data_IF_601529682979
#
_entry.id   IF_601529682979
#
_cell.length_a   1.000
_cell.length_b   1.000
_cell.length_c   1.000
_cell.angle_alpha   90.00
_cell.angle_beta   90.00
_cell.angle_gamma   90.00
#
_symmetry.space_group_name_H-M   'P 1'
#
loop_
_entity.id
_entity.type
_entity.pdbx_description
1 polymer ?
#
# COMPACT_ATOMS: atom_id res chain seq x y z
N UNK A 1 -47.46 2.90 54.77
CA UNK A 1 -47.90 4.00 55.32
C UNK A 1 -47.69 4.81 53.79
N UNK A 2 -48.73 5.63 53.20
CA UNK A 2 -49.33 5.96 52.35
C UNK A 2 -49.20 5.45 50.45
N UNK A 3 -50.13 4.98 49.96
CA UNK A 3 -51.34 5.32 49.12
C UNK A 3 -51.11 6.67 48.76
N UNK A 4 -51.68 6.81 47.59
CA UNK A 4 -52.47 6.00 46.26
C UNK A 4 -52.31 6.35 44.70
N UNK A 5 -52.58 5.56 44.16
CA UNK A 5 -53.55 5.92 42.83
C UNK A 5 -53.68 6.94 41.87
N UNK A 6 -53.78 6.48 40.74
CA UNK A 6 -54.73 6.44 39.79
C UNK A 6 -54.64 7.00 38.55
N UNK A 7 -54.34 5.67 37.68
CA UNK A 7 -55.26 5.55 36.37
C UNK A 7 -54.73 6.07 34.82
N UNK A 8 -54.89 4.86 33.85
CA UNK A 8 -55.14 4.73 32.47
C UNK A 8 -56.08 6.28 31.85
N UNK A 9 -54.89 6.20 29.93
CA UNK A 9 -55.94 6.12 29.41
C UNK A 9 -55.13 5.74 28.42
N UNK A 10 -56.16 4.79 27.25
CA UNK A 10 -56.23 4.22 26.38
C UNK A 10 -56.01 5.32 24.99
N UNK A 11 -55.28 4.57 24.15
CA UNK A 11 -55.81 4.60 22.55
C UNK A 11 -55.19 3.71 21.18
N UNK A 12 -55.85 3.40 21.12
CA UNK A 12 -55.62 1.97 19.72
C UNK A 12 -55.51 3.10 18.25
N UNK A 13 -54.35 2.78 17.26
CA UNK A 13 -54.58 1.91 16.85
C UNK A 13 -55.52 2.23 15.28
N UNK A 14 -54.22 2.82 14.42
CA UNK A 14 -54.71 2.71 12.89
C UNK A 14 -53.86 1.86 12.28
N UNK A 15 -54.23 1.29 10.97
CA UNK A 15 -53.31 0.32 10.26
C UNK A 15 -53.08 1.20 9.24
N UNK A 16 -52.28 1.21 8.36
CA UNK A 16 -52.35 1.66 6.69
C UNK A 16 -50.92 0.70 6.78
N UNK A 17 -50.82 0.41 5.51
CA UNK A 17 -50.21 -1.15 4.69
C UNK A 17 -49.42 -0.42 3.34
N UNK A 18 -48.87 -0.66 2.48
CA UNK A 18 -47.35 -0.50 2.69
C UNK A 18 -46.77 0.10 1.07
N UNK A 19 -46.37 1.14 1.77
CA UNK A 19 -45.38 1.32 -0.47
C UNK A 19 -44.01 1.07 0.10
N UNK A 20 -43.45 0.27 -0.72
CA UNK A 20 -42.29 0.00 -1.41
C UNK A 20 -41.35 1.08 -1.42
N UNK A 21 -40.01 1.20 -0.68
CA UNK A 21 -38.99 2.39 -1.36
C UNK A 21 -37.67 0.93 -0.69
N UNK A 22 -36.74 1.03 -1.20
CA UNK A 22 -35.35 0.35 -0.60
C UNK A 22 -34.99 1.52 0.00
N UNK A 23 -34.74 0.97 1.40
CA UNK A 23 -33.72 2.02 2.08
C UNK A 23 -32.24 1.43 1.91
N UNK A 24 -31.11 2.54 1.99
CA UNK A 24 -29.78 2.47 2.22
C UNK A 24 -30.02 3.22 3.27
N UNK A 25 -29.93 2.09 4.60
CA UNK A 25 -29.11 2.89 5.68
C UNK A 25 -28.19 3.81 6.15
N UNK A 26 -29.47 5.23 6.59
CA UNK A 26 -28.30 6.35 6.93
C UNK A 26 -28.18 6.33 8.10
N UNK A 27 -27.21 5.91 9.01
CA UNK A 27 -26.84 6.45 9.94
C UNK A 27 -26.56 7.91 10.34
N UNK A 28 -27.12 8.74 11.44
CA UNK A 28 -26.50 10.13 11.51
C UNK A 28 -26.47 9.90 12.88
N UNK A 29 -25.09 10.02 12.96
CA UNK A 29 -24.14 10.53 14.15
C UNK A 29 -24.32 11.82 14.20
N UNK A 30 -25.03 12.41 15.39
CA UNK A 30 -25.10 13.55 16.16
C UNK A 30 -22.97 14.27 16.34
N UNK A 31 -22.61 15.11 15.60
CA UNK A 31 -21.19 15.76 15.66
C UNK A 31 -21.87 17.30 16.33
N UNK A 32 -21.34 17.38 17.13
CA UNK A 32 -20.96 18.71 18.08
C UNK A 32 -20.35 20.06 17.25
N UNK A 33 -21.42 21.15 16.70
CA UNK A 33 -21.25 22.45 15.82
C UNK A 33 -19.90 23.18 16.86
N UNK A 34 -18.81 22.93 15.91
CA UNK A 34 -18.08 24.35 15.62
C UNK A 34 -17.22 24.21 14.69
N UNK A 35 -17.72 25.37 13.65
CA UNK A 35 -17.29 26.18 12.24
C UNK A 35 -18.13 25.21 11.49
N UNK A 36 -18.77 26.27 10.80
CA UNK A 36 -19.73 26.00 9.48
C UNK A 36 -19.12 25.89 8.20
N UNK A 37 -18.59 24.54 8.35
CA UNK A 37 -18.57 23.51 6.72
C UNK A 37 -18.84 22.65 6.98
N UNK A 38 -20.16 21.46 6.68
CA UNK A 38 -20.40 20.49 6.73
C UNK A 38 -19.50 19.91 5.17
N UNK A 39 -18.36 19.10 5.89
CA UNK A 39 -17.81 18.27 5.35
C UNK A 39 -18.57 16.93 4.49
N UNK A 40 -19.04 17.02 3.13
CA UNK A 40 -19.39 16.11 2.94
C UNK A 40 -18.73 15.07 2.69
N UNK A 41 -18.17 14.15 4.16
CA UNK A 41 -17.83 12.91 3.71
C UNK A 41 -18.24 12.04 2.57
N UNK A 42 -18.37 11.99 1.11
CA UNK A 42 -18.65 11.11 0.02
C UNK A 42 -18.11 9.61 0.68
N UNK A 43 -19.16 9.31 1.42
CA UNK A 43 -18.70 7.26 1.44
C UNK A 43 -18.97 6.64 0.10
N UNK A 44 -17.40 6.88 -0.75
CA UNK A 44 -17.49 6.08 -2.28
C UNK A 44 -17.60 4.50 -1.48
N UNK A 45 -19.24 4.43 -2.21
CA UNK A 45 -19.43 2.97 -1.94
C UNK A 45 -18.21 2.30 -2.78
N UNK A 46 -17.60 1.24 -2.63
CA UNK A 46 -16.74 0.48 -2.68
C UNK A 46 -17.25 -0.91 -3.35
N UNK A 47 -17.33 -1.25 -4.31
CA UNK A 47 -18.23 -2.74 -4.75
C UNK A 47 -16.36 -3.41 -4.61
N UNK A 48 -16.65 -4.72 -3.88
CA UNK A 48 -15.76 -6.30 -4.04
C UNK A 48 -16.59 -7.14 -3.90
N UNK A 49 -16.63 -7.72 -5.27
CA UNK A 49 -17.33 -8.90 -5.75
C UNK A 49 -16.87 -10.09 -5.50
N UNK A 50 -16.45 -9.78 -3.76
CA UNK A 50 -16.26 -11.45 -3.62
C UNK A 50 -17.16 -12.49 -3.91
N UNK A 51 -18.54 -12.05 -2.92
CA UNK A 51 -19.78 -13.03 -2.85
C UNK A 51 -20.53 -14.16 -3.82
N UNK A 52 -19.58 -13.14 -5.32
CA UNK A 52 -20.14 -13.88 -6.43
C UNK A 52 -19.32 -14.92 -6.98
N UNK A 53 -18.25 -15.46 -6.31
CA UNK A 53 -16.94 -16.40 -6.28
C UNK A 53 -17.10 -17.29 -4.99
N UNK A 54 -17.68 -16.80 -3.76
CA UNK A 54 -17.71 -17.86 -2.73
C UNK A 54 -18.79 -18.42 -2.99
N UNK A 55 -18.38 -19.70 -2.56
CA UNK A 55 -18.95 -20.81 -1.72
C UNK A 55 -19.58 -20.77 -0.35
N UNK A 56 -21.01 -21.27 0.17
CA UNK A 56 -21.01 -21.00 1.81
C UNK A 56 -20.40 -22.64 1.89
N UNK A 57 -20.14 -22.30 3.00
CA UNK A 57 -18.98 -23.95 4.12
C UNK A 57 -20.03 -25.06 3.52
N UNK A 58 -21.64 -24.72 3.68
CA UNK A 58 -22.64 -26.72 3.29
C UNK A 58 -22.27 -27.56 2.01
N UNK A 59 -21.74 -25.81 0.98
CA UNK A 59 -21.86 -26.57 -0.34
C UNK A 59 -20.49 -26.83 -1.09
N UNK A 60 -19.36 -26.92 0.33
CA UNK A 60 -18.06 -27.64 -0.58
C UNK A 60 -17.80 -28.80 -0.36
N UNK A 61 -17.29 -29.64 -1.23
CA UNK A 61 -16.90 -30.73 -1.23
C UNK A 61 -15.46 -30.49 -0.52
N UNK A 62 -15.35 -31.85 0.80
CA UNK A 62 -14.00 -31.47 1.23
C UNK A 62 -13.62 -32.55 1.30
N UNK A 63 -13.41 -33.42 0.26
CA UNK A 63 -12.72 -34.75 -0.45
C UNK A 63 -11.58 -34.19 -0.91
N UNK A 64 -10.40 -34.32 -0.96
CA UNK A 64 -9.10 -34.02 -0.98
C UNK A 64 -8.46 -33.43 -0.57
N UNK A 65 -8.92 -32.17 -0.15
CA UNK A 65 -8.39 -31.30 0.57
C UNK A 65 -7.26 -31.66 1.25
N UNK A 66 -6.23 -30.70 1.07
CA UNK A 66 -4.54 -31.30 2.07
C UNK A 66 -4.11 -29.75 2.19
N UNK A 67 -4.73 -28.69 2.28
CA UNK A 67 -4.56 -27.33 2.91
C UNK A 67 -5.90 -26.73 3.01
N UNK A 68 -6.17 -25.77 4.56
CA UNK A 68 -6.98 -24.94 4.49
C UNK A 68 -6.39 -23.46 4.74
N UNK A 69 -6.47 -22.36 4.02
CA UNK A 69 -5.76 -21.51 3.69
C UNK A 69 -6.75 -20.34 4.95
N UNK A 70 -6.42 -19.50 5.44
CA UNK A 70 -6.91 -18.21 5.86
C UNK A 70 -6.61 -17.10 4.77
N UNK A 71 -7.55 -16.58 4.35
CA UNK A 71 -7.70 -15.88 3.29
C UNK A 71 -7.78 -14.08 3.72
N UNK A 72 -7.70 -13.69 4.74
CA UNK A 72 -8.18 -11.96 5.28
C UNK A 72 -7.24 -11.49 4.75
N UNK A 73 -8.52 -10.21 4.14
CA UNK A 73 -8.38 -8.96 3.24
C UNK A 73 -9.03 -7.79 4.18
N UNK A 74 -8.40 -6.81 3.71
CA UNK A 74 -9.17 -5.16 3.99
C UNK A 74 -9.67 -4.29 3.21
N UNK A 75 -10.04 -3.94 3.07
CA UNK A 75 -10.84 -2.79 2.15
C UNK A 75 -9.87 -1.22 2.80
N UNK A 76 -8.55 -0.61 2.25
CA UNK A 76 -8.33 0.24 3.02
C UNK A 76 -8.61 1.59 2.60
N UNK A 77 -9.37 2.36 3.28
CA UNK A 77 -10.19 3.25 3.07
C UNK A 77 -10.00 4.78 3.65
N UNK A 78 -8.33 5.53 3.41
CA UNK A 78 -8.16 6.46 3.85
C UNK A 78 -8.62 7.89 3.30
N UNK A 79 -9.09 8.99 4.09
CA UNK A 79 -9.44 9.92 3.33
C UNK A 79 -9.17 10.62 1.93
N UNK A 80 -8.24 10.44 1.97
CA UNK A 80 -7.30 11.27 0.06
C UNK A 80 -6.72 10.22 -0.27
N UNK A 81 -7.25 9.04 -0.32
CA UNK A 81 -6.70 7.92 -1.41
C UNK A 81 -8.17 6.92 -1.85
N UNK A 82 -7.76 6.58 -3.27
CA UNK A 82 -8.80 5.90 -3.63
C UNK A 82 -9.30 4.52 -2.86
N UNK A 83 -10.13 3.90 -2.53
CA UNK A 83 -9.82 2.29 -1.42
C UNK A 83 -9.09 1.43 -2.39
N UNK A 84 -8.49 0.33 -2.01
CA UNK A 84 -7.92 -0.29 -2.25
C UNK A 84 -7.54 -1.72 -1.46
N UNK A 85 -7.21 -2.83 -1.59
CA UNK A 85 -7.54 -4.23 -1.36
C UNK A 85 -6.02 -4.21 -0.89
N UNK A 86 -5.79 -5.15 0.42
CA UNK A 86 -4.74 -5.49 1.21
C UNK A 86 -5.31 -6.83 1.29
N UNK A 87 -4.05 -8.01 1.58
CA UNK A 87 -4.42 -9.33 1.96
C UNK A 87 -3.19 -9.80 2.90
N UNK A 88 -3.78 -10.30 4.28
CA UNK A 88 -3.09 -10.69 5.17
C UNK A 88 -2.02 -11.52 5.28
N UNK A 89 -0.45 -11.76 4.68
CA UNK A 89 0.47 -12.79 4.88
C UNK A 89 0.99 -13.50 5.90
N UNK A 90 1.22 -14.26 5.79
CA UNK A 90 1.92 -15.03 6.79
C UNK A 90 3.00 -15.32 6.63
N UNK A 91 4.63 -14.34 7.05
CA UNK A 91 5.87 -14.45 6.83
C UNK A 91 6.50 -16.23 7.66
N UNK A 92 6.80 -17.04 6.79
CA UNK A 92 7.36 -18.50 7.51
C UNK A 92 8.81 -18.28 8.03
N UNK A 93 9.44 -19.30 9.05
CA UNK A 93 10.85 -19.38 8.88
C UNK A 93 11.90 -18.92 8.15
N UNK A 94 11.34 -19.17 6.71
CA UNK A 94 12.34 -19.38 5.56
C UNK A 94 11.80 -17.98 4.63
N UNK A 95 11.71 -16.77 5.02
CA UNK A 95 11.43 -15.70 4.46
C UNK A 95 10.78 -15.77 3.56
N UNK A 96 9.74 -16.45 3.44
CA UNK A 96 8.35 -16.61 2.32
C UNK A 96 7.12 -16.86 3.40
N UNK A 97 6.47 -15.75 2.19
CA UNK A 97 4.89 -14.91 2.51
C UNK A 97 3.74 -15.89 2.19
N UNK A 98 3.02 -16.66 3.21
CA UNK A 98 1.89 -17.50 2.66
C UNK A 98 0.82 -16.94 3.32
N UNK A 99 -0.30 -17.42 2.62
CA UNK A 99 -1.75 -17.17 3.83
C UNK A 99 -1.22 -18.35 5.07
N UNK A 100 -1.58 -17.53 5.76
CA UNK A 100 -1.74 -18.82 7.20
C UNK A 100 -2.79 -19.39 6.77
N UNK A 101 -2.82 -20.57 7.67
CA UNK A 101 -3.21 -22.06 7.76
C UNK A 101 -2.87 -23.27 8.39
N UNK A 102 -3.60 -24.16 7.95
CA UNK A 102 -3.32 -25.64 8.49
C UNK A 102 -3.47 -26.97 7.62
N UNK A 103 -2.66 -27.92 7.41
CA UNK A 103 -2.98 -28.74 6.63
C UNK A 103 -3.82 -30.00 7.10
N UNK A 104 -4.70 -30.13 6.01
CA UNK A 104 -6.36 -31.32 6.45
C UNK A 104 -6.91 -30.40 6.44
N UNK A 105 -8.01 -31.43 6.62
CA UNK A 105 -9.51 -31.01 6.65
C UNK A 105 -9.50 -32.18 8.46
N UNK A 106 -9.92 -31.91 9.32
CA UNK A 106 -10.20 -32.68 10.45
C UNK A 106 -11.40 -32.00 11.49
N UNK A 107 -12.11 -32.97 11.90
CA UNK A 107 -13.19 -32.47 12.50
C UNK A 107 -14.28 -30.82 11.80
N UNK A 108 -14.39 -30.32 12.50
CA UNK A 108 -14.96 -29.28 12.40
C UNK A 108 -14.16 -28.15 11.63
N UNK A 109 -13.50 -27.76 10.58
CA UNK A 109 -12.64 -27.19 10.21
C UNK A 109 -12.96 -25.92 10.31
N UNK A 110 -13.96 -25.42 10.11
CA UNK A 110 -14.33 -23.95 9.89
C UNK A 110 -14.20 -23.37 11.66
N UNK A 111 -14.37 -23.73 12.70
CA UNK A 111 -14.20 -23.93 14.20
C UNK A 111 -12.69 -23.36 13.52
N UNK A 112 -11.43 -24.83 13.20
CA UNK A 112 -10.32 -24.53 13.73
C UNK A 112 -9.54 -23.42 12.31
N UNK A 113 -10.33 -23.38 11.29
CA UNK A 113 -10.26 -22.03 10.49
C UNK A 113 -10.39 -20.59 11.14
N UNK A 114 -11.81 -20.46 12.43
CA UNK A 114 -12.22 -19.40 12.81
C UNK A 114 -11.20 -18.83 14.16
N UNK A 115 -10.41 -20.21 14.49
CA UNK A 115 -9.18 -19.92 15.60
C UNK A 115 -7.55 -19.65 15.37
N UNK A 116 -8.00 -19.99 13.98
CA UNK A 116 -6.81 -19.42 13.44
C UNK A 116 -6.81 -18.09 13.28
N UNK A 117 -8.62 -17.24 12.40
CA UNK A 117 -8.53 -15.87 12.10
C UNK A 117 -8.21 -15.18 13.47
N UNK A 118 -9.30 -15.82 14.31
CA UNK A 118 -9.12 -15.15 16.06
C UNK A 118 -7.87 -14.83 16.44
N UNK A 119 -6.86 -15.74 16.15
CA UNK A 119 -5.36 -15.60 16.95
C UNK A 119 -4.64 -14.70 16.28
N UNK A 120 -4.56 -14.53 14.63
CA UNK A 120 -3.83 -13.74 13.57
C UNK A 120 -4.08 -12.35 13.65
N UNK A 121 -5.75 -12.37 14.34
CA UNK A 121 -5.86 -10.92 14.44
C UNK A 121 -6.34 -10.30 15.62
N UNK A 122 -5.77 -11.49 16.77
CA UNK A 122 -5.80 -10.80 17.64
C UNK A 122 -6.91 -10.51 18.77
N UNK A 123 -8.17 -10.93 17.55
CA UNK A 123 -9.92 -10.57 18.21
C UNK A 123 -10.52 -11.85 18.61
N UNK A 124 -10.61 -11.77 19.75
CA UNK A 124 -11.65 -13.28 20.11
C UNK A 124 -13.40 -13.17 19.21
N UNK A 125 -13.37 -13.69 18.65
CA UNK A 125 -14.75 -14.21 17.96
C UNK A 125 -14.93 -13.50 16.80
N UNK A 126 -14.30 -12.25 16.36
CA UNK A 126 -14.26 -12.22 15.07
C UNK A 126 -14.77 -12.40 13.90
N UNK A 127 -14.08 -13.84 13.75
CA UNK A 127 -13.90 -14.49 12.53
C UNK A 127 -15.74 -14.79 12.30
N UNK A 128 -16.66 -14.42 13.33
CA UNK A 128 -18.75 -14.60 13.70
C UNK A 128 -18.84 -13.29 12.56
N UNK A 129 -18.38 -12.47 12.42
CA UNK A 129 -19.03 -10.99 11.90
C UNK A 129 -18.02 -10.72 10.30
N UNK A 130 -16.72 -11.30 10.43
CA UNK A 130 -16.42 -11.35 9.45
C UNK A 130 -16.05 -12.34 8.19
N UNK A 131 -16.16 -13.52 8.92
CA UNK A 131 -16.64 -14.63 7.24
C UNK A 131 -17.23 -14.09 6.53
N UNK A 132 -16.83 -14.48 5.30
CA UNK A 132 -17.34 -14.41 4.09
C UNK A 132 -17.84 -15.00 3.06
N UNK A 133 -17.14 -16.91 3.84
CA UNK A 133 -16.92 -17.66 2.43
C UNK A 133 -15.93 -18.33 2.04
N UNK A 134 -16.41 -19.51 1.72
CA UNK A 134 -14.78 -20.46 0.64
C UNK A 134 -14.79 -20.40 -0.57
N UNK A 135 -13.80 -20.59 -0.95
CA UNK A 135 -13.15 -21.16 -2.22
C UNK A 135 -12.47 -22.35 -2.48
N UNK A 136 -12.85 -23.47 -3.01
CA UNK A 136 -11.80 -24.42 -3.58
C UNK A 136 -10.71 -24.42 -4.79
N UNK A 137 -9.61 -24.19 -4.33
CA UNK A 137 -8.91 -24.42 -5.51
C UNK A 137 -7.64 -25.81 -5.82
N UNK A 138 -8.32 -26.46 -6.77
CA UNK A 138 -7.73 -28.13 -6.37
C UNK A 138 -7.46 -28.80 -5.11
N UNK A 139 -6.90 -28.98 -4.28
CA UNK A 139 -6.63 -29.64 -2.96
C UNK A 139 -6.57 -28.79 -2.25
N UNK A 140 -6.56 -27.25 -2.37
CA UNK A 140 -6.94 -26.39 -1.00
C UNK A 140 -7.97 -25.64 -0.72
N UNK A 141 -8.17 -25.63 0.13
CA UNK A 141 -9.58 -24.98 1.05
C UNK A 141 -9.29 -23.08 1.05
N UNK A 142 -9.49 -21.93 0.39
CA UNK A 142 -9.24 -20.63 0.88
C UNK A 142 -10.93 -20.34 1.95
N UNK A 143 -10.62 -19.57 2.81
CA UNK A 143 -11.66 -19.47 3.93
C UNK A 143 -11.57 -17.84 4.11
N UNK A 144 -12.38 -17.51 3.76
CA UNK A 144 -12.25 -15.68 3.14
C UNK A 144 -12.95 -15.11 4.76
N UNK A 145 -11.83 -14.10 4.78
CA UNK A 145 -12.10 -13.28 6.30
C UNK A 145 -12.13 -11.61 5.68
N UNK A 146 -13.40 -10.76 5.98
CA UNK A 146 -13.15 -8.97 5.90
C UNK A 146 -12.53 -8.83 6.90
N UNK A 147 -11.88 -8.47 6.83
CA UNK A 147 -10.89 -7.45 8.23
C UNK A 147 -11.99 -6.13 8.05
N UNK A 148 -12.42 -5.82 9.26
CA UNK A 148 -12.95 -4.25 9.50
C UNK A 148 -11.45 -3.63 10.58
N UNK A 149 -11.29 -2.74 10.32
CA UNK A 149 -10.17 -1.82 11.40
C UNK A 149 -11.64 -0.76 12.03
N UNK A 150 -11.32 -1.05 13.31
CA UNK A 150 -12.07 -0.50 14.23
C UNK A 150 -11.58 0.99 14.23
N UNK A 151 -11.96 1.96 13.77
CA UNK A 151 -11.95 3.12 13.38
C UNK A 151 -11.45 3.65 14.56
N UNK A 152 -12.25 3.99 15.27
CA UNK A 152 -12.26 4.64 16.95
C UNK A 152 -10.98 3.85 17.97
N UNK A 153 -10.30 3.23 17.83
CA UNK A 153 -9.46 2.62 18.41
C UNK A 153 -7.99 1.84 18.37
N UNK A 154 -7.92 1.99 16.88
CA UNK A 154 -6.56 1.22 16.51
C UNK A 154 -5.60 2.10 16.14
N UNK A 155 -4.87 2.66 16.63
CA UNK A 155 -3.31 3.27 15.70
C UNK A 155 -2.53 2.19 15.49
N UNK A 156 -2.48 1.67 14.08
CA UNK A 156 -1.33 0.52 13.92
C UNK A 156 -0.38 0.75 13.66
N UNK A 157 0.72 0.60 14.72
CA UNK A 157 2.13 0.62 14.74
C UNK A 157 2.39 0.34 13.50
N UNK A 158 3.01 1.86 12.92
CA UNK A 158 3.57 1.06 11.88
C UNK A 158 5.16 0.89 11.21
N UNK A 159 5.52 0.83 12.70
CA UNK A 159 6.88 0.09 12.51
C UNK A 159 7.00 -1.32 12.77
N UNK A 160 7.52 -2.02 11.51
CA UNK A 160 7.66 -3.11 11.07
C UNK A 160 9.02 -3.96 11.42
N UNK A 161 9.06 -4.97 11.96
CA UNK A 161 10.60 -5.61 12.47
C UNK A 161 10.46 -6.73 11.39
N UNK A 162 11.68 -7.72 11.03
CA UNK A 162 12.10 -8.84 10.74
C UNK A 162 11.41 -9.76 11.76
N UNK A 163 10.93 -9.41 12.98
CA UNK A 163 10.24 -10.27 14.05
C UNK A 163 8.70 -10.22 13.32
N UNK A 164 8.33 -9.22 12.65
CA UNK A 164 6.84 -9.50 12.15
C UNK A 164 6.55 -10.69 11.97
N UNK A 165 5.52 -11.51 11.99
CA UNK A 165 4.79 -12.58 11.25
C UNK A 165 4.05 -12.27 9.98
N UNK A 166 2.95 -11.37 10.68
CA UNK A 166 1.65 -10.97 9.74
C UNK A 166 2.32 -9.13 8.74
N UNK A 167 1.65 -9.56 7.78
CA UNK A 167 2.00 -8.32 6.88
C UNK A 167 0.51 -7.90 6.15
N UNK A 168 -0.21 -6.90 6.17
CA UNK A 168 -0.60 -6.56 5.37
C UNK A 168 -0.27 -5.88 4.04
N UNK A 169 -0.32 -7.02 2.60
CA UNK A 169 0.35 -7.07 1.14
C UNK A 169 -0.54 -6.19 0.29
N UNK A 170 0.14 -5.66 -0.55
CA UNK A 170 -0.73 -4.75 -1.74
C UNK A 170 -1.06 -6.35 -2.96
N UNK A 171 -1.82 -5.68 -3.95
CA UNK A 171 -1.75 -6.97 -4.81
C UNK A 171 -0.59 -6.82 -5.71
N UNK A 172 -0.15 -5.30 -6.22
CA UNK A 172 1.25 -5.04 -6.80
C UNK A 172 2.52 -6.17 -6.34
N UNK A 173 2.39 -6.47 -4.83
CA UNK A 173 3.63 -6.83 -4.14
C UNK A 173 3.15 -8.49 -4.42
N UNK A 174 2.02 -8.79 -4.52
CA UNK A 174 1.55 -10.25 -4.30
C UNK A 174 1.65 -10.86 -6.08
N UNK A 175 1.08 -10.23 -6.67
CA UNK A 175 1.29 -10.44 -8.32
C UNK A 175 2.24 -9.80 -9.26
N UNK A 176 3.14 -8.53 -8.88
CA UNK A 176 3.68 -7.96 -9.80
C UNK A 176 5.40 -8.12 -9.49
N UNK A 177 5.42 -7.70 -7.91
CA UNK A 177 6.77 -8.50 -7.82
C UNK A 177 7.04 -9.50 -6.90
N UNK A 178 6.04 -10.13 -6.95
CA UNK A 178 6.16 -11.54 -6.12
C UNK A 178 7.01 -11.44 -4.97
N UNK A 179 7.01 -10.37 -4.04
CA UNK A 179 7.94 -10.07 -3.16
C UNK A 179 7.54 -8.90 -1.83
N UNK A 180 7.24 -9.23 -0.82
CA UNK A 180 6.90 -7.87 -0.03
C UNK A 180 8.70 -7.53 1.04
N UNK A 181 9.10 -6.43 0.47
CA UNK A 181 10.23 -5.68 0.94
C UNK A 181 11.65 -7.02 0.54
N UNK A 182 12.16 -7.73 1.30
CA UNK A 182 13.16 -8.92 0.66
C UNK A 182 12.64 -10.39 0.81
N UNK A 183 11.06 -10.45 0.95
CA UNK A 183 10.30 -11.83 1.73
C UNK A 183 9.39 -12.19 0.44
N UNK A 184 9.85 -12.88 -0.52
CA UNK A 184 9.74 -13.95 -1.23
C UNK A 184 7.75 -14.21 -1.05
N UNK A 185 7.14 -14.00 -2.02
CA UNK A 185 5.62 -14.28 -2.02
C UNK A 185 6.04 -15.70 -2.54
N UNK A 186 5.11 -17.24 -1.91
CA UNK A 186 5.19 -18.43 -2.25
C UNK A 186 3.89 -18.09 -3.60
N UNK A 187 4.62 -19.24 -4.40
CA UNK A 187 3.52 -19.37 -5.97
C UNK A 187 2.15 -19.76 -5.52
N UNK A 188 2.21 -20.61 -4.80
CA UNK A 188 0.73 -21.03 -4.49
C UNK A 188 -0.55 -19.49 -4.03
N UNK A 189 0.36 -18.81 -3.25
CA UNK A 189 -0.54 -16.94 -3.10
C UNK A 189 -0.66 -16.63 -4.30
N UNK A 190 0.15 -16.05 -5.51
CA UNK A 190 0.19 -15.88 -6.87
C UNK A 190 -0.57 -16.45 -7.86
N UNK A 191 -0.63 -17.99 -7.78
CA UNK A 191 -1.27 -18.42 -8.06
C UNK A 191 -2.69 -18.56 -8.05
N UNK A 192 -3.26 -18.28 -7.03
CA UNK A 192 -4.91 -18.37 -6.76
C UNK A 192 -5.30 -16.69 -7.37
N UNK A 193 -4.53 -15.37 -7.02
CA UNK A 193 -5.02 -14.67 -7.72
C UNK A 193 -5.18 -14.56 -9.40
N UNK A 194 -3.81 -15.07 -10.18
CA UNK A 194 -3.97 -15.77 -11.21
C UNK A 194 -4.80 -16.32 -12.23
N UNK A 195 -5.47 -16.97 -11.12
CA UNK A 195 -6.74 -18.26 -11.11
C UNK A 195 -8.06 -17.21 -11.06
N UNK A 196 -8.11 -16.67 -10.31
CA UNK A 196 -9.20 -15.43 -9.91
C UNK A 196 -8.64 -14.44 -9.68
N UNK A 197 -8.92 -14.02 -10.97
CA UNK A 197 -8.78 -11.95 -11.41
C UNK A 197 -10.13 -11.28 -10.79
N UNK A 198 -11.16 -11.84 -10.06
CA UNK A 198 -11.49 -11.38 -9.35
C UNK A 198 -11.12 -10.98 -7.81
N UNK A 199 -10.61 -11.57 -7.10
CA UNK A 199 -10.17 -11.15 -5.79
C UNK A 199 -9.10 -9.96 -6.07
N UNK A 200 -8.75 -9.06 -7.39
CA UNK A 200 -7.67 -8.48 -7.37
C UNK A 200 -8.14 -7.21 -7.43
N UNK A 201 -9.30 -6.80 -7.96
CA UNK A 201 -10.27 -5.30 -8.02
C UNK A 201 -11.59 -4.79 -7.38
N UNK A 202 -11.18 -3.92 -7.01
CA UNK A 202 -12.45 -3.17 -6.55
C UNK A 202 -12.97 -2.49 -7.64
N UNK A 203 -14.24 -2.28 -7.33
CA UNK A 203 -15.06 -1.52 -7.74
C UNK A 203 -15.84 -0.28 -7.55
N UNK A 204 -15.93 1.03 -8.11
CA UNK A 204 -16.48 1.76 -7.86
C UNK A 204 -18.69 1.67 -7.98
N UNK A 205 -19.28 2.41 -7.36
CA UNK A 205 -20.69 2.30 -7.71
C UNK A 205 -21.24 2.22 -9.43
N UNK A 206 -20.43 2.90 -10.28
CA UNK A 206 -20.83 2.24 -11.84
C UNK A 206 -20.09 1.22 -12.51
N UNK A 207 -19.49 0.12 -11.40
CA UNK A 207 -18.82 -0.91 -12.01
C UNK A 207 -17.71 -0.77 -12.50
N UNK A 208 -16.78 0.41 -12.49
CA UNK A 208 -15.58 0.62 -13.30
C UNK A 208 -14.84 0.25 -12.13
N UNK A 209 -13.80 -0.45 -13.01
CA UNK A 209 -12.54 -0.58 -11.79
C UNK A 209 -11.83 0.07 -10.99
N UNK A 210 -11.48 0.48 -9.92
CA UNK A 210 -10.31 1.02 -8.86
C UNK A 210 -9.18 0.70 -9.52
N UNK A 211 -8.29 1.70 -9.29
CA UNK A 211 -7.09 1.63 -9.70
C UNK A 211 -6.08 0.27 -8.50
N UNK A 212 -5.60 -0.29 -9.11
CA UNK A 212 -4.88 -1.14 -8.08
C UNK A 212 -3.39 -0.19 -7.62
N UNK A 213 -3.02 0.33 -6.42
CA UNK A 213 -1.52 0.83 -6.08
C UNK A 213 -0.35 0.56 -6.14
N UNK A 214 0.66 0.74 -6.74
CA UNK A 214 1.73 -0.11 -7.02
C UNK A 214 2.89 0.33 -6.17
N UNK A 215 3.51 -0.77 -5.30
CA UNK A 215 4.34 -0.29 -3.96
C UNK A 215 5.37 0.58 -4.60
N UNK A 216 5.62 1.62 -3.70
CA UNK A 216 6.85 2.63 -3.44
C UNK A 216 7.53 2.41 -2.47
N UNK A 217 9.00 2.71 -2.02
CA UNK A 217 9.76 3.02 -1.07
C UNK A 217 10.33 4.41 -0.95
N UNK A 218 10.52 4.85 -0.16
CA UNK A 218 11.01 5.98 0.12
C UNK A 218 12.26 5.71 1.29
N UNK A 219 13.29 6.22 0.99
CA UNK A 219 14.53 5.77 1.88
C UNK A 219 14.59 7.22 2.44
N UNK A 220 15.64 7.28 3.98
CA UNK A 220 16.07 8.69 4.48
C UNK A 220 16.34 8.24 6.29
N UNK A 221 16.85 9.00 6.85
CA UNK A 221 17.36 9.10 8.12
C UNK A 221 16.09 9.08 8.61
N UNK A 222 16.47 8.24 9.85
CA UNK A 222 15.08 8.05 10.67
C UNK A 222 14.58 8.39 11.85
N UNK A 223 14.93 9.78 12.21
CA UNK A 223 14.18 10.84 12.36
C UNK A 223 13.38 11.40 11.96
N UNK A 224 13.48 11.71 10.83
CA UNK A 224 12.85 11.71 9.25
C UNK A 224 10.88 11.19 9.34
N UNK A 225 11.59 9.66 9.59
CA UNK A 225 10.35 8.78 9.68
C UNK A 225 9.08 9.04 9.74
N UNK A 226 9.11 9.58 11.58
CA UNK A 226 7.74 9.75 12.32
C UNK A 226 7.34 10.73 11.69
N UNK A 227 8.26 11.42 11.52
CA UNK A 227 7.59 13.10 10.81
C UNK A 227 6.52 12.96 9.04
N UNK A 228 7.65 12.03 8.17
CA UNK A 228 6.96 11.98 7.56
C UNK A 228 5.93 10.70 7.29
N UNK A 229 5.47 10.33 8.21
CA UNK A 229 4.38 9.03 8.39
C UNK A 229 3.46 9.85 8.87
N UNK A 230 3.44 10.77 9.72
CA UNK A 230 2.56 11.67 10.28
C UNK A 230 1.75 12.71 9.64
N UNK A 231 3.01 13.68 8.67
CA UNK A 231 2.45 14.22 7.44
C UNK A 231 2.73 14.46 6.17
N UNK A 232 3.29 13.20 6.06
CA UNK A 232 3.45 12.97 4.19
C UNK A 232 4.64 13.01 4.26
N UNK A 233 5.24 12.74 3.21
CA UNK A 233 6.42 12.70 2.41
C UNK A 233 6.68 14.48 2.20
N UNK A 234 7.55 15.12 1.85
CA UNK A 234 8.11 16.55 1.16
C UNK A 234 7.96 16.27 -0.13
N UNK A 235 7.95 17.54 -0.71
CA UNK A 235 7.98 17.70 -2.37
C UNK A 235 9.13 17.54 -2.35
N UNK A 236 10.34 17.31 -3.37
CA UNK A 236 11.78 17.24 -3.66
C UNK A 236 12.25 18.61 -4.16
N UNK A 237 13.43 19.29 -4.52
CA UNK A 237 13.90 20.14 -4.62
C UNK A 237 13.38 20.78 -6.43
N UNK A 238 13.08 22.03 -6.77
CA UNK A 238 12.94 22.66 -8.04
C UNK A 238 13.68 22.09 -9.46
N UNK A 239 15.45 21.44 -9.03
CA UNK A 239 15.93 20.82 -10.00
C UNK A 239 16.07 19.65 -10.06
N UNK A 240 14.85 18.93 -9.66
CA UNK A 240 14.87 17.53 -9.65
C UNK A 240 14.30 17.04 -11.13
N UNK A 241 14.59 16.03 -11.11
CA UNK A 241 14.66 15.30 -13.02
C UNK A 241 12.85 15.40 -13.41
N UNK A 242 12.34 15.31 -12.69
CA UNK A 242 11.03 15.44 -12.72
C UNK A 242 9.98 16.53 -12.00
N UNK A 243 10.67 17.92 -11.66
CA UNK A 243 10.35 19.04 -10.81
C UNK A 243 10.35 18.90 -9.01
N UNK A 244 9.89 19.43 -8.66
CA UNK A 244 9.31 19.32 -7.16
C UNK A 244 7.82 18.65 -6.42
N UNK A 245 8.15 17.14 -6.93
CA UNK A 245 6.88 16.56 -6.67
C UNK A 245 7.44 15.67 -5.35
N UNK A 246 6.29 14.67 -5.52
CA UNK A 246 6.57 13.22 -4.14
C UNK A 246 7.30 11.82 -4.83
N UNK A 247 9.07 11.63 -4.63
CA UNK A 247 9.54 10.53 -5.08
C UNK A 247 9.34 9.95 -4.58
N UNK A 248 9.03 8.39 -5.08
CA UNK A 248 9.42 7.19 -4.71
C UNK A 248 10.43 6.36 -5.63
N UNK A 249 10.55 4.81 -5.24
CA UNK A 249 11.31 3.92 -5.92
C UNK A 249 11.47 2.38 -4.99
N UNK A 250 12.21 1.44 -5.68
CA UNK A 250 12.17 0.22 -5.36
C UNK A 250 12.58 0.43 -3.87
N UNK A 251 12.50 -0.87 -3.42
CA UNK A 251 12.97 -0.92 -2.12
C UNK A 251 14.45 -0.91 -1.88
N UNK A 252 15.11 -1.65 -2.97
CA UNK A 252 16.70 -1.58 -2.85
C UNK A 252 17.68 -0.13 -3.37
N UNK A 253 16.66 0.48 -4.47
CA UNK A 253 17.34 1.92 -4.17
C UNK A 253 17.02 2.60 -2.71
N UNK A 254 15.33 2.54 -2.54
CA UNK A 254 15.28 2.74 -1.47
C UNK A 254 16.64 2.85 0.01
N UNK A 255 16.59 1.69 -0.11
CA UNK A 255 17.93 1.71 1.15
C UNK A 255 19.35 2.62 0.24
N UNK A 256 19.67 2.69 -0.31
CA UNK A 256 21.02 3.72 -1.12
C UNK A 256 20.65 5.18 -0.27
N UNK A 257 19.57 5.55 -0.05
CA UNK A 257 19.11 6.73 0.66
C UNK A 257 18.82 6.74 1.73
N UNK A 258 18.41 5.67 2.27
CA UNK A 258 18.14 5.31 4.07
C UNK A 258 19.87 4.96 4.33
N UNK A 259 20.44 4.34 3.51
CA UNK A 259 21.88 4.14 4.07
C UNK A 259 23.11 4.60 4.53
N UNK A 260 23.22 5.58 2.86
CA UNK A 260 24.11 6.32 2.99
C UNK A 260 24.09 7.68 2.61
N UNK A 261 24.91 8.96 2.98
CA UNK A 261 24.97 9.88 3.23
C UNK A 261 25.43 10.88 1.44
N UNK A 262 24.51 11.66 1.05
CA UNK A 262 24.60 11.70 -0.64
C UNK A 262 24.82 13.32 -0.28
N UNK A 263 25.65 13.70 -1.49
CA UNK A 263 26.05 15.40 -2.09
C UNK A 263 24.96 16.15 -1.73
N UNK A 264 23.63 15.56 -2.56
CA UNK A 264 22.50 15.96 -2.34
C UNK A 264 21.18 16.70 -1.28
N UNK A 265 21.62 16.35 -0.10
CA UNK A 265 21.26 16.36 1.52
C UNK A 265 21.98 17.25 2.02
N UNK A 266 23.40 17.98 1.27
CA UNK A 266 24.00 19.03 2.27
C UNK A 266 23.51 20.08 2.95
N UNK A 267 22.53 20.64 2.40
CA UNK A 267 21.78 21.88 3.25
C UNK A 267 20.79 21.51 4.20
N UNK A 268 20.09 20.16 3.97
CA UNK A 268 19.39 19.70 5.19
C UNK A 268 20.14 19.20 6.41
N UNK A 269 20.97 18.72 6.28
CA UNK A 269 21.86 18.01 7.07
C UNK A 269 22.95 18.08 7.97
N UNK A 270 23.50 19.48 7.80
CA UNK A 270 25.02 19.79 8.36
C UNK A 270 25.48 19.60 9.53
N UNK A 271 24.39 19.28 10.38
CA UNK A 271 24.01 19.31 12.36
C UNK A 271 23.76 18.39 12.94
N UNK A 272 22.88 17.49 12.18
CA UNK A 272 21.77 16.73 13.08
C UNK A 272 21.85 15.33 12.73
N UNK A 273 22.74 14.83 11.63
CA UNK A 273 22.82 13.56 11.07
C UNK A 273 24.26 12.99 12.06
N UNK A 274 24.30 11.93 12.59
CA UNK A 274 25.38 10.96 12.66
C UNK A 274 25.67 9.59 11.21
N UNK A 275 26.90 10.14 10.62
CA UNK A 275 27.25 9.01 9.71
C UNK A 275 28.97 8.64 10.39
N UNK A 276 28.64 7.64 9.73
CA UNK A 276 30.45 7.07 9.69
C UNK A 276 31.47 7.61 8.71
N UNK A 277 32.66 7.16 8.94
CA UNK A 277 33.58 7.10 8.16
C UNK A 277 33.61 7.00 6.78
N UNK A 278 32.59 6.38 6.40
CA UNK A 278 32.17 5.65 5.36
C UNK A 278 31.27 5.83 4.41
N UNK A 279 30.69 7.34 5.41
CA UNK A 279 29.77 8.30 5.04
C UNK A 279 28.26 7.15 5.11
N UNK A 280 27.87 6.44 5.63
CA UNK A 280 26.53 5.45 6.17
C UNK A 280 26.13 6.62 7.27
N UNK A 281 24.86 6.27 7.63
CA UNK A 281 24.01 6.47 8.16
C UNK A 281 24.31 5.60 10.07
N UNK A 282 24.46 6.60 11.39
CA UNK A 282 24.03 5.42 12.42
C UNK A 282 22.70 4.64 12.30
N UNK A 283 22.03 5.13 12.08
CA UNK A 283 20.27 4.93 11.24
C UNK A 283 19.69 5.12 10.22
N UNK A 284 19.09 4.28 9.57
CA UNK A 284 18.33 4.94 8.71
C UNK A 284 16.78 3.98 8.54
N UNK A 285 16.39 4.44 7.81
CA UNK A 285 14.57 3.35 7.21
C UNK A 285 14.12 3.86 5.99
N UNK A 286 13.16 2.55 5.73
CA UNK A 286 12.27 2.88 4.58
C UNK A 286 10.99 2.62 4.79
N UNK A 287 9.94 3.91 4.31
CA UNK A 287 8.67 4.05 4.36
C UNK A 287 8.81 3.08 3.15
N UNK A 288 7.19 2.15 3.42
CA UNK A 288 6.72 1.43 2.04
C UNK A 288 4.93 2.22 2.08
N UNK A 289 4.91 2.60 1.00
CA UNK A 289 3.40 3.18 0.68
C UNK A 289 3.08 2.34 -0.41
N UNK A 290 1.43 2.47 -0.46
CA UNK A 290 0.82 2.30 -2.07
C UNK A 290 0.49 3.68 -2.97
N UNK A 291 0.98 3.86 -4.10
CA UNK A 291 1.10 4.36 -5.20
C UNK A 291 -0.26 4.60 -6.19
N UNK A 292 -0.76 6.10 -6.11
CA UNK A 292 -1.99 5.40 -7.12
C UNK A 292 -1.21 6.57 -8.31
N UNK A 293 -1.15 5.69 -9.25
CA UNK A 293 -0.43 6.46 -10.51
C UNK A 293 -1.18 7.23 -11.31
N UNK A 294 -2.54 7.04 -11.22
CA UNK A 294 -4.08 7.34 -12.36
C UNK A 294 -2.85 7.26 -13.85
N UNK A 295 -3.60 8.56 -14.77
CA UNK A 295 -2.59 8.96 -15.90
C UNK A 295 -1.10 9.39 -15.84
N UNK A 296 -0.39 8.11 -16.03
CA UNK A 296 0.83 7.99 -15.77
C UNK A 296 1.77 8.44 -17.44
N UNK A 297 3.14 9.39 -17.25
CA UNK A 297 4.01 9.72 -17.96
C UNK A 297 4.63 8.13 -18.13
N UNK A 298 5.11 7.76 -18.84
CA UNK A 298 6.68 7.03 -19.21
C UNK A 298 7.49 7.55 -19.73
N UNK A 299 8.86 7.63 -19.59
CA UNK A 299 10.32 8.01 -19.61
C UNK A 299 10.92 7.00 -20.36
N UNK A 300 11.11 6.73 -22.10
CA UNK A 300 11.26 5.51 -22.46
C UNK A 300 12.64 6.00 -23.50
N UNK A 301 12.66 7.34 -23.38
CA UNK A 301 13.95 7.39 -24.85
C UNK A 301 13.76 7.56 -25.79
N UNK A 302 12.42 7.64 -26.57
CA UNK A 302 12.35 7.27 -27.82
C UNK A 302 12.72 8.57 -29.10
N UNK A 303 13.09 7.88 -30.17
CA UNK A 303 14.00 8.65 -31.09
C UNK A 303 13.00 10.18 -31.24
N UNK A 304 11.52 10.18 -31.32
CA UNK A 304 10.77 11.51 -31.28
C UNK A 304 10.61 12.15 -29.81
N UNK A 305 10.87 11.46 -28.64
CA UNK A 305 10.87 12.63 -27.16
C UNK A 305 11.57 13.72 -27.43
N UNK A 306 10.56 14.57 -27.18
CA UNK A 306 11.54 15.72 -26.82
C UNK A 306 12.85 15.87 -25.61
N UNK A 307 13.45 17.06 -26.32
CA UNK A 307 14.63 17.37 -25.25
C UNK A 307 14.06 18.53 -24.38
N UNK A 308 14.45 17.79 -23.16
CA UNK A 308 13.84 19.56 -22.23
C UNK A 308 15.37 20.39 -22.40
N UNK A 309 14.87 21.39 -22.74
CA UNK A 309 15.09 22.86 -22.56
C UNK A 309 15.23 24.01 -21.80
N UNK A 310 14.58 23.51 -21.02
CA UNK A 310 13.69 24.76 -19.82
C UNK A 310 15.29 25.18 -19.09
N UNK A 311 14.83 26.03 -18.72
CA UNK A 311 16.08 27.01 -17.65
C UNK A 311 16.12 26.35 -16.79
N UNK A 312 15.33 25.40 -15.94
CA UNK A 312 16.13 24.16 -15.03
C UNK A 312 16.61 23.72 -15.16
N UNK A 313 16.35 22.62 -16.22
CA UNK A 313 17.68 22.06 -17.44
C UNK A 313 18.65 22.96 -16.75
N UNK A 314 19.04 24.01 -17.67
CA UNK A 314 20.31 25.10 -17.78
C UNK A 314 20.63 25.18 -16.58
N UNK A 315 19.87 25.23 -15.57
CA UNK A 315 20.62 25.46 -13.91
C UNK A 315 20.96 24.00 -13.58
N UNK A 316 20.27 22.61 -14.11
CA UNK A 316 20.92 21.46 -13.58
C UNK A 316 22.24 21.17 -14.47
N UNK A 317 22.29 22.12 -15.48
CA UNK A 317 24.05 22.13 -16.12
C UNK A 317 24.42 22.89 -15.94
N UNK A 318 24.55 23.58 -14.84
CA UNK A 318 25.83 24.87 -15.04
C UNK A 318 27.17 24.35 -14.48
N UNK A 319 27.69 23.34 -14.41
CA UNK A 319 29.02 22.61 -14.07
C UNK A 319 29.02 21.76 -15.91
N UNK A 320 30.53 22.42 -15.78
CA UNK A 320 30.50 22.08 -17.79
C UNK A 320 31.16 20.45 -17.45
N UNK A 321 31.48 20.07 -16.65
CA UNK A 321 31.62 18.49 -16.75
C UNK A 321 30.90 17.33 -16.56
N UNK A 322 29.67 17.97 -15.95
CA UNK A 322 28.59 17.81 -16.45
C UNK A 322 27.65 17.45 -17.52
N UNK A 323 27.59 18.18 -18.27
CA UNK A 323 27.18 18.54 -19.36
C UNK A 323 27.31 17.92 -20.71
N UNK A 324 28.28 17.64 -20.67
CA UNK A 324 28.14 16.09 -21.97
C UNK A 324 27.60 14.73 -21.43
N UNK A 325 27.71 14.99 -20.14
CA UNK A 325 27.38 13.36 -19.64
C UNK A 325 25.34 13.66 -19.21
N UNK A 326 25.02 14.89 -19.32
CA UNK A 326 24.00 14.99 -19.08
C UNK A 326 22.78 15.39 -20.20
N UNK A 327 23.62 15.97 -21.36
CA UNK A 327 22.59 15.92 -22.48
C UNK A 327 22.49 14.72 -23.06
N UNK A 328 23.14 13.44 -23.13
CA UNK A 328 22.74 12.18 -23.29
C UNK A 328 21.26 11.92 -22.62
N UNK A 329 21.10 12.59 -21.27
CA UNK A 329 19.48 12.35 -20.70
C UNK A 329 18.40 13.27 -20.94
N UNK A 330 18.77 14.07 -21.50
CA UNK A 330 17.16 15.47 -22.22
C UNK A 330 16.26 15.04 -22.49
N UNK A 331 16.59 14.22 -23.02
CA UNK A 331 15.28 13.14 -23.31
C UNK A 331 14.35 12.56 -22.20
N UNK A 332 15.00 11.91 -21.35
CA UNK A 332 14.40 11.28 -20.34
C UNK A 332 14.25 12.08 -18.86
N UNK A 333 14.02 13.31 -18.88
CA UNK A 333 13.95 14.20 -17.65
C UNK A 333 12.73 15.56 -18.17
N UNK A 334 11.92 15.97 -17.30
CA UNK A 334 11.32 17.09 -17.84
C UNK A 334 11.58 18.23 -16.55
N UNK A 335 12.43 18.61 -16.36
CA UNK A 335 12.79 19.58 -15.16
C UNK A 335 11.84 20.66 -14.49
N UNK A 336 11.37 21.28 -15.67
CA UNK A 336 9.86 22.38 -15.40
C UNK A 336 8.78 21.51 -15.24
N UNK A 337 8.89 20.11 -15.03
CA UNK A 337 7.32 19.45 -15.06
C UNK A 337 6.17 19.58 -15.65
N UNK A 338 6.28 20.12 -17.25
CA UNK A 338 5.60 20.30 -17.79
C UNK A 338 4.42 19.15 -18.50
N UNK A 339 4.84 17.77 -17.70
CA UNK A 339 4.27 16.50 -17.61
C UNK A 339 2.72 16.79 -17.05
N UNK A 340 2.88 17.72 -15.60
CA UNK A 340 1.53 17.74 -14.82
C UNK A 340 0.34 18.35 -15.37
N UNK A 341 0.30 18.98 -16.49
CA UNK A 341 -0.97 19.30 -17.71
C UNK A 341 -1.87 18.40 -17.91
N UNK A 342 -0.70 16.90 -18.47
CA UNK A 342 -1.34 16.03 -19.17
C UNK A 342 -1.56 15.16 -18.06
N UNK A 343 -0.78 15.04 -17.34
CA UNK A 343 -0.53 13.68 -16.31
C UNK A 343 -0.78 13.74 -14.76
N UNK A 344 -0.76 12.53 -14.04
CA UNK A 344 -0.65 12.34 -12.91
C UNK A 344 0.44 12.12 -12.03
N UNK A 345 1.07 10.94 -12.76
CA UNK A 345 2.36 11.02 -12.05
C UNK A 345 3.70 10.35 -13.40
N UNK A 346 4.56 9.86 -13.23
CA UNK A 346 5.66 9.98 -13.85
C UNK A 346 6.43 8.30 -13.53
N UNK A 347 6.82 7.46 -14.15
CA UNK A 347 7.56 6.30 -14.45
C UNK A 347 8.74 6.67 -15.39
N UNK A 348 9.65 6.33 -14.12
CA UNK A 348 11.28 6.66 -14.96
C UNK A 348 11.87 5.11 -14.88
N UNK A 349 11.50 4.13 -15.81
CA UNK A 349 12.44 2.51 -15.61
C UNK A 349 13.56 2.37 -15.89
N UNK A 350 14.14 1.83 -16.10
CA UNK A 350 15.76 1.37 -16.53
C UNK A 350 15.98 1.91 -18.30
N UNK A 351 15.52 2.24 -18.75
CA UNK A 351 15.06 2.60 -20.17
C UNK A 351 17.24 3.33 -20.56
N UNK A 352 17.38 2.97 -21.71
CA UNK A 352 18.75 3.42 -22.08
C UNK A 352 18.97 4.13 -22.67
N UNK A 353 19.55 5.28 -22.36
CA UNK A 353 19.85 6.39 -22.71
C UNK A 353 20.73 6.53 -24.31
N UNK A 354 21.05 7.29 -25.01
CA UNK A 354 21.59 7.37 -26.18
C UNK A 354 23.20 6.72 -26.59
N UNK A 355 23.54 6.20 -25.18
CA UNK A 355 25.18 5.97 -25.38
C UNK A 355 24.77 4.30 -24.33
N UNK A 356 23.42 4.07 -24.93
CA UNK A 356 23.46 2.55 -24.52
C UNK A 356 23.54 2.36 -22.84
N UNK A 357 23.71 3.01 -21.80
CA UNK A 357 23.74 2.72 -20.50
C UNK A 357 22.35 2.93 -20.02
N UNK A 358 21.88 2.93 -18.82
CA UNK A 358 20.44 2.14 -18.16
C UNK A 358 20.21 4.39 -17.30
N UNK A 359 19.05 4.86 -17.34
CA UNK A 359 19.13 6.16 -16.76
C UNK A 359 19.46 5.50 -15.44
N UNK A 360 18.97 5.14 -15.01
CA UNK A 360 18.86 4.16 -13.87
C UNK A 360 18.72 2.89 -13.34
N UNK A 361 19.93 2.42 -12.38
CA UNK A 361 20.03 1.30 -12.08
C UNK A 361 18.48 0.79 -11.45
N UNK A 362 17.40 1.62 -11.04
CA UNK A 362 16.27 1.34 -10.29
C UNK A 362 15.40 2.26 -10.97
N UNK A 363 13.84 2.05 -10.88
CA UNK A 363 13.28 2.74 -11.58
C UNK A 363 12.72 3.90 -10.29
N UNK A 364 12.28 4.90 -11.19
CA UNK A 364 11.64 5.80 -9.94
C UNK A 364 10.38 6.24 -10.60
N UNK A 365 9.52 6.53 -9.57
CA UNK A 365 8.35 7.05 -9.51
C UNK A 365 7.68 8.49 -9.02
N UNK A 366 7.31 8.92 -9.68
CA UNK A 366 6.69 10.48 -9.55
C UNK A 366 5.15 10.54 -9.42
N UNK A 367 4.77 11.09 -8.36
CA UNK A 367 3.37 11.17 -7.88
C UNK A 367 3.20 12.82 -8.03
N UNK A 368 2.22 13.48 -8.61
CA UNK A 368 1.72 14.80 -8.40
C UNK A 368 1.47 15.35 -6.81
N UNK A 369 0.47 14.73 -6.15
CA UNK A 369 -0.20 14.93 -5.15
C UNK A 369 -0.10 14.19 -4.13
N UNK A 370 -0.08 15.02 -2.95
CA UNK A 370 0.09 13.98 -2.00
C UNK A 370 -1.29 13.01 -1.65
N UNK A 371 -2.10 13.11 -1.88
CA UNK A 371 -3.28 12.15 -1.84
C UNK A 371 -2.70 10.82 -2.88
N UNK A 372 -1.81 10.67 -3.75
CA UNK A 372 -2.02 9.59 -4.34
C UNK A 372 -0.87 8.82 -3.98
N UNK A 373 -0.76 8.99 -2.81
CA UNK A 373 0.31 7.99 -2.06
C UNK A 373 0.11 7.59 -0.36
N UNK A 374 -0.23 6.32 -0.29
CA UNK A 374 -0.72 6.12 1.46
C UNK A 374 0.66 5.35 2.27
N UNK A 375 1.41 5.93 3.34
CA UNK A 375 2.13 5.43 3.71
C UNK A 375 1.08 3.82 4.54
N UNK A 376 2.30 3.05 4.32
CA UNK A 376 1.24 1.39 4.75
C UNK A 376 2.45 0.89 6.21
N UNK A 377 3.59 1.39 6.35
CA UNK A 377 4.79 0.77 7.05
C UNK A 377 6.27 1.23 6.94
N UNK A 378 6.89 1.50 8.28
CA UNK A 378 8.51 1.88 8.21
C UNK A 378 9.16 0.45 9.03
N UNK A 379 10.32 0.52 8.32
CA UNK A 379 11.40 -0.15 8.28
C UNK A 379 12.76 0.32 8.55
N UNK A 380 13.34 0.18 9.60
CA UNK A 380 14.41 0.45 10.12
C UNK A 380 15.82 -0.51 9.63
N UNK A 381 17.00 0.09 8.16
CA UNK A 381 17.87 -1.03 7.43
C UNK A 381 18.64 -1.22 8.67
N UNK A 382 18.82 -2.52 8.65
CA UNK A 382 20.05 -2.83 8.95
C UNK A 382 21.38 -2.70 8.68
N UNK A 383 22.07 -2.01 9.27
CA UNK A 383 23.28 -1.51 9.44
C UNK A 383 24.40 -2.73 8.66
N UNK A 384 24.35 -3.77 9.31
CA UNK A 384 25.22 -5.01 9.13
C UNK A 384 25.04 -5.49 7.73
N UNK A 385 23.87 -5.25 6.87
CA UNK A 385 24.00 -5.91 5.58
C UNK A 385 24.75 -4.36 4.70
N UNK A 386 24.64 -3.28 5.52
CA UNK A 386 25.30 -2.21 4.28
C UNK A 386 27.04 -2.45 4.29
N UNK A 387 27.00 -2.54 2.97
CA UNK A 387 28.67 -2.19 2.72
C UNK A 387 28.72 -0.77 2.47
N UNK A 388 30.69 -0.53 2.22
CA UNK A 388 31.16 0.84 2.07
C UNK A 388 30.19 1.61 1.22
N UNK A 389 30.23 1.31 0.05
CA UNK A 389 29.37 1.91 -1.15
C UNK A 389 27.86 1.07 -1.09
N UNK A 390 27.00 1.69 -1.75
CA UNK A 390 25.55 1.04 -2.41
C UNK A 390 25.91 0.39 -3.70
N UNK A 391 25.75 -1.05 -3.68
CA UNK A 391 25.64 -1.70 -4.83
C UNK A 391 24.13 -2.17 -5.37
N UNK A 392 23.78 -1.56 -6.48
CA UNK A 392 22.43 -1.84 -6.97
C UNK A 392 22.71 -3.51 -7.27
N UNK A 393 23.40 -4.42 -7.24
CA UNK A 393 23.70 -5.64 -7.82
C UNK A 393 23.20 -6.25 -6.57
N UNK A 394 23.77 -6.05 -5.40
CA UNK A 394 23.29 -6.82 -4.08
C UNK A 394 21.94 -6.64 -3.71
N UNK A 395 21.91 -8.05 -3.37
CA UNK A 395 20.25 -8.65 -2.88
C UNK A 395 19.68 -8.67 -1.10
N UNK A 396 21.10 -8.87 -0.36
CA UNK A 396 21.32 -9.11 0.94
C UNK A 396 20.93 -7.94 1.71
N UNK A 397 20.42 -6.55 1.15
CA UNK A 397 19.97 -5.45 1.92
C UNK A 397 18.85 -6.07 2.77
N UNK A 398 18.74 -5.95 4.06
CA UNK A 398 17.67 -6.13 5.21
C UNK A 398 16.98 -4.74 6.30
N UNK A 399 16.06 -5.20 7.01
CA UNK A 399 15.63 -4.26 7.78
C UNK A 399 15.77 -4.95 9.05
N UNK A 400 15.85 -4.38 10.60
CA UNK A 400 16.00 -4.96 11.73
C UNK A 400 14.76 -5.32 12.01
#
# INVERSE_FOLDING_TARGET
>A
MYEDEYINSCGRVEEETPNETTDADMFTLKSNKIGGKKVKIVKNANIYPIQSILSTEDSVNLSGITRVCISAYRINIKPSSTPFLEYLLFKTRNNTMIFPGFNGVRGDWLISANKVYDYITGKKDASKEHYQGVLRVDNVLYVFYRFVLDVENVVENPYKTKTDELWWCLMDEICNWRMVLTMKVDTHVVDLFYRKPELIYLYDTNYNKLEVPVVGYYGTYYKLLEFIYTFGIKENDFVSMYGPYYYFTTYNRAVKYAGWYYEGNKELIKEQVAVDDKGRFDKGGVLRAALFMNHMKAFLNHPMDPVDNSDYADVALKDIDRREKMRIKLKMVDYDATWVNDYDSVYAGRALMDNGEPLFDYPEMVVKNNSQHVVLSIHIVDKKTLGEKWDPTEKGYDFL
#
